data_IF_925678463652
#
_entry.id   IF_925678463652
#
_cell.length_a   1.000
_cell.length_b   1.000
_cell.length_c   1.000
_cell.angle_alpha   90.00
_cell.angle_beta   90.00
_cell.angle_gamma   90.00
#
_symmetry.space_group_name_H-M   'P 1'
#
loop_
_entity.id
_entity.type
_entity.pdbx_description
1 polymer ?
#
# COMPACT_ATOMS: atom_id res chain seq x y z
N UNK A 1 6.16 20.79 -1.95
CA UNK A 1 7.18 19.05 -1.86
C UNK A 1 6.76 18.53 -2.55
N UNK A 2 7.29 17.84 -3.39
CA UNK A 2 6.54 16.64 -4.32
C UNK A 2 8.10 16.53 -5.22
N UNK A 3 9.25 16.17 -4.06
CA UNK A 3 10.48 15.34 -4.65
C UNK A 3 10.56 13.89 -4.44
N UNK A 4 9.33 13.61 -4.90
CA UNK A 4 9.18 11.82 -4.84
C UNK A 4 10.93 11.06 -5.40
N UNK A 5 11.30 11.72 -6.26
CA UNK A 5 12.65 11.38 -7.00
C UNK A 5 13.48 11.27 -5.39
N UNK A 6 13.90 12.12 -5.59
CA UNK A 6 15.16 12.34 -4.23
C UNK A 6 14.59 11.82 -3.04
N UNK A 7 13.26 11.63 -2.70
CA UNK A 7 12.52 10.83 -1.49
C UNK A 7 12.64 9.03 -1.50
N UNK A 8 12.82 8.59 -2.60
CA UNK A 8 12.80 7.34 -2.97
C UNK A 8 14.36 6.91 -3.11
N UNK A 9 15.09 7.84 -3.76
CA UNK A 9 16.51 7.55 -4.03
C UNK A 9 17.24 7.74 -2.91
N UNK A 10 16.95 8.38 -1.47
CA UNK A 10 17.46 8.18 -0.58
C UNK A 10 16.84 6.69 -0.04
N UNK A 11 15.67 6.40 0.19
CA UNK A 11 15.20 5.46 0.69
C UNK A 11 15.62 4.37 0.10
N UNK A 12 16.41 4.65 -1.58
CA UNK A 12 16.79 3.21 -2.25
C UNK A 12 18.35 2.55 -2.33
N UNK A 13 18.94 3.61 -2.66
CA UNK A 13 20.51 3.86 -2.42
C UNK A 13 21.29 3.90 -1.18
N UNK A 14 22.29 2.65 -1.32
CA UNK A 14 23.43 2.81 0.14
C UNK A 14 23.83 4.40 -0.07
N UNK A 15 24.56 4.67 1.81
CA UNK A 15 25.07 5.87 1.53
C UNK A 15 26.57 6.01 0.91
N UNK A 16 26.92 6.68 0.61
CA UNK A 16 28.11 7.38 -0.37
C UNK A 16 28.88 7.24 1.02
N UNK A 17 30.73 6.87 0.90
CA UNK A 17 31.01 6.73 1.72
C UNK A 17 31.69 7.86 2.91
N UNK A 18 30.88 8.90 2.22
CA UNK A 18 31.14 10.26 3.09
C UNK A 18 29.76 10.72 3.72
N UNK A 19 28.88 10.18 3.54
CA UNK A 19 27.64 10.24 4.06
C UNK A 19 26.96 9.25 4.83
N UNK A 20 26.31 9.75 5.56
CA UNK A 20 25.51 8.93 7.32
C UNK A 20 24.04 7.86 6.85
N UNK A 21 24.42 7.04 6.82
CA UNK A 21 22.92 6.11 6.73
C UNK A 21 21.94 6.64 7.61
N UNK A 22 20.58 6.60 6.80
CA UNK A 22 19.27 6.93 7.61
C UNK A 22 18.97 5.48 8.21
N UNK A 23 18.69 6.22 9.63
CA UNK A 23 18.57 5.25 10.86
C UNK A 23 16.80 4.80 10.55
N UNK A 24 16.27 3.94 11.08
CA UNK A 24 15.13 3.17 10.80
C UNK A 24 14.02 4.06 11.58
N UNK A 25 13.90 5.15 12.63
CA UNK A 25 13.36 6.31 12.86
C UNK A 25 13.16 7.07 11.52
N UNK A 26 14.24 7.81 10.87
CA UNK A 26 14.29 8.64 9.75
C UNK A 26 13.58 8.49 8.50
N UNK A 27 14.09 6.62 8.11
CA UNK A 27 13.46 5.64 6.99
C UNK A 27 12.07 6.27 7.58
N UNK A 28 11.50 5.72 8.21
CA UNK A 28 9.71 5.29 9.04
C UNK A 28 9.62 7.04 8.62
N UNK A 29 10.37 7.54 9.08
CA UNK A 29 9.56 9.02 9.16
C UNK A 29 9.36 9.94 7.60
N UNK A 30 10.35 9.71 6.83
CA UNK A 30 10.47 10.24 5.63
C UNK A 30 9.34 9.19 4.72
N UNK A 31 9.08 8.22 4.56
CA UNK A 31 7.95 7.02 4.03
C UNK A 31 6.58 7.80 4.61
N UNK A 32 6.62 8.12 5.73
CA UNK A 32 5.74 8.65 6.14
C UNK A 32 4.71 10.28 5.68
N UNK A 33 5.96 11.53 5.35
CA UNK A 33 5.93 12.19 5.11
C UNK A 33 5.80 12.13 3.28
N UNK A 34 6.59 11.30 2.65
CA UNK A 34 6.38 11.27 1.77
C UNK A 34 4.72 10.66 1.02
N UNK A 35 4.19 9.28 1.87
CA UNK A 35 2.71 9.09 1.45
C UNK A 35 1.67 10.10 1.99
N UNK A 36 2.00 11.09 3.00
CA UNK A 36 1.35 12.43 3.19
C UNK A 36 1.17 12.89 1.65
N UNK A 37 3.06 13.07 1.76
CA UNK A 37 2.53 14.27 -0.06
C UNK A 37 1.65 13.65 -0.85
N UNK A 38 2.34 12.26 -1.02
CA UNK A 38 1.05 11.69 -2.52
C UNK A 38 -0.18 11.75 -2.05
N UNK A 39 -0.82 11.87 -0.91
CA UNK A 39 -2.29 11.53 -0.62
C UNK A 39 -2.65 13.37 -1.01
N UNK A 40 -2.00 14.05 -0.48
CA UNK A 40 -2.37 15.57 -0.75
C UNK A 40 -2.51 15.92 -2.22
N UNK A 41 -0.71 15.38 -2.71
CA UNK A 41 -1.26 15.90 -4.50
C UNK A 41 -2.04 15.17 -5.63
N UNK A 42 -2.55 13.83 -5.03
CA UNK A 42 -3.95 13.21 -5.46
C UNK A 42 -5.44 13.11 -5.34
N UNK A 43 -5.19 14.39 -3.63
CA UNK A 43 -6.71 14.21 -3.68
C UNK A 43 -7.29 15.85 -3.50
N UNK A 44 -6.00 16.74 -3.29
CA UNK A 44 -6.13 18.25 -3.27
C UNK A 44 -6.09 18.48 -2.23
N UNK A 45 -6.47 18.08 -1.15
CA UNK A 45 -7.00 18.25 0.30
C UNK A 45 -5.66 18.49 1.11
N UNK A 46 -5.76 19.70 1.66
CA UNK A 46 -5.18 20.18 2.77
C UNK A 46 -5.73 19.52 3.98
N UNK A 47 -5.00 19.43 4.84
CA UNK A 47 -5.11 19.03 6.76
C UNK A 47 -6.08 20.02 7.24
N UNK A 48 -6.97 19.38 8.25
CA UNK A 48 -7.57 20.15 8.19
C UNK A 48 -7.36 21.48 9.23
N UNK A 49 -7.92 22.55 9.18
CA UNK A 49 -7.52 23.85 9.83
C UNK A 49 -6.79 24.44 8.73
N UNK A 50 -6.27 24.26 7.36
CA UNK A 50 -5.47 25.17 6.46
C UNK A 50 -6.64 25.74 6.05
N UNK A 51 -6.74 26.93 5.39
CA UNK A 51 -7.85 27.55 5.01
C UNK A 51 -7.22 27.26 3.42
N UNK A 52 -8.33 26.97 2.74
CA UNK A 52 -7.89 26.59 1.47
C UNK A 52 -8.19 27.88 0.47
N UNK A 53 -6.77 27.73 -0.18
CA UNK A 53 -6.02 28.28 -1.10
C UNK A 53 -6.52 27.99 -2.34
N UNK A 54 -7.60 28.26 -3.33
CA UNK A 54 -7.89 27.73 -4.49
C UNK A 54 -8.16 26.47 -4.35
N UNK A 55 -9.15 25.90 -5.06
CA UNK A 55 -8.96 24.47 -6.12
C UNK A 55 -7.93 24.26 -7.03
N UNK A 56 -6.57 23.75 -6.00
CA UNK A 56 -5.53 23.01 -6.88
C UNK A 56 -6.48 21.83 -7.76
N UNK A 57 -6.75 21.43 -8.76
CA UNK A 57 -6.86 20.71 -9.51
C UNK A 57 -6.59 19.20 -9.20
N UNK A 58 -7.36 18.07 -8.78
CA UNK A 58 -6.08 17.43 -8.66
C UNK A 58 -5.65 16.08 -9.69
N UNK A 59 -4.97 16.93 -9.92
CA UNK A 59 -4.02 16.44 -11.42
C UNK A 59 -2.99 15.56 -10.79
N UNK A 60 -2.07 15.92 -9.44
CA UNK A 60 -1.02 15.25 -9.22
C UNK A 60 -1.17 13.53 -9.10
N UNK A 61 -2.18 13.30 -9.41
CA UNK A 61 -2.62 11.59 -9.64
C UNK A 61 -1.61 10.89 -10.63
N UNK A 62 -1.52 11.33 -11.56
CA UNK A 62 -0.87 10.79 -13.10
C UNK A 62 0.54 11.10 -12.77
N UNK A 63 0.97 11.96 -11.76
CA UNK A 63 2.41 12.09 -11.41
C UNK A 63 2.75 11.37 -10.49
N UNK A 64 2.02 11.01 -9.53
CA UNK A 64 2.46 10.25 -8.88
C UNK A 64 2.35 8.80 -9.25
N UNK A 65 1.59 8.13 -10.25
CA UNK A 65 1.00 6.80 -10.52
C UNK A 65 2.80 6.56 -11.60
N UNK A 66 2.95 7.70 -12.47
CA UNK A 66 3.91 7.67 -13.09
C UNK A 66 5.18 7.24 -12.34
N UNK A 67 5.61 8.00 -11.47
CA UNK A 67 6.93 7.42 -10.09
C UNK A 67 6.83 6.08 -9.84
N UNK A 68 5.59 6.61 -8.78
CA UNK A 68 5.26 5.06 -7.81
C UNK A 68 5.10 3.87 -9.02
N UNK A 69 4.88 3.48 -9.91
CA UNK A 69 4.39 2.28 -10.77
C UNK A 69 6.38 1.60 -11.01
N UNK A 70 7.24 2.36 -10.71
CA UNK A 70 8.99 1.75 -10.80
C UNK A 70 9.18 1.68 -8.87
N UNK A 71 8.85 2.59 -8.45
CA UNK A 71 9.36 2.98 -7.09
C UNK A 71 9.08 2.01 -5.99
N UNK A 72 7.73 1.53 -5.90
CA UNK A 72 6.64 0.97 -5.47
C UNK A 72 6.87 -0.38 -5.10
N UNK A 73 7.77 -1.14 -5.87
CA UNK A 73 8.25 -2.62 -6.26
C UNK A 73 8.90 -2.58 -5.30
N UNK A 74 9.97 -1.53 -5.38
CA UNK A 74 11.45 -1.41 -4.84
C UNK A 74 11.63 -1.24 -3.42
N UNK A 75 10.46 0.07 -3.12
CA UNK A 75 10.54 -0.13 -1.53
C UNK A 75 9.55 -1.07 -0.85
N UNK A 76 8.75 -1.73 -1.34
CA UNK A 76 8.44 -2.59 -1.02
C UNK A 76 9.27 -3.94 -0.32
N UNK A 77 10.24 -4.03 -1.73
CA UNK A 77 11.33 -5.84 -1.01
C UNK A 77 11.87 -4.99 -0.07
N UNK A 78 13.08 -3.83 -0.49
CA UNK A 78 13.13 -3.09 0.88
C UNK A 78 12.62 -3.60 2.04
N UNK A 79 11.74 -3.24 2.38
CA UNK A 79 11.23 -3.08 3.45
C UNK A 79 10.09 -4.38 4.02
N UNK A 80 9.85 -5.41 3.32
CA UNK A 80 9.09 -6.39 3.65
C UNK A 80 9.52 -6.84 4.79
N UNK A 81 10.13 -6.52 5.44
CA UNK A 81 10.62 -7.19 7.00
C UNK A 81 9.52 -6.53 8.30
N UNK A 82 8.81 -4.91 7.70
CA UNK A 82 8.28 -4.35 8.56
C UNK A 82 7.11 -4.04 8.35
N UNK A 83 5.81 -4.87 9.02
CA UNK A 83 4.59 -4.87 8.47
C UNK A 83 4.03 -3.07 8.46
N UNK A 84 4.41 -2.48 9.65
CA UNK A 84 3.81 -0.96 9.62
C UNK A 84 4.30 -0.14 8.11
N UNK A 85 5.24 -0.20 7.82
CA UNK A 85 6.29 0.39 6.76
C UNK A 85 5.13 0.16 5.69
N UNK A 86 5.49 -1.39 5.01
CA UNK A 86 4.75 -1.85 4.27
C UNK A 86 3.55 -1.16 3.78
N UNK A 87 2.22 -1.23 5.32
CA UNK A 87 0.83 -0.79 4.91
C UNK A 87 1.02 0.40 4.68
N UNK A 88 2.01 1.46 5.17
CA UNK A 88 1.86 2.35 5.08
C UNK A 88 2.54 2.61 3.23
N UNK A 89 3.21 2.22 2.70
CA UNK A 89 3.77 1.94 1.14
C UNK A 89 2.23 1.14 0.72
N UNK A 90 1.53 0.26 1.09
CA UNK A 90 0.70 -0.10 0.03
C UNK A 90 -0.68 0.60 0.16
N UNK A 91 -0.75 2.14 1.29
CA UNK A 91 -1.88 3.21 0.86
C UNK A 91 -1.87 3.75 -0.46
N UNK A 92 -0.20 4.00 -1.16
CA UNK A 92 0.06 4.36 -2.21
C UNK A 92 -0.57 4.34 -3.43
N UNK A 93 -1.06 2.90 -4.02
CA UNK A 93 -1.24 2.38 -4.83
C UNK A 93 -3.19 3.33 -4.75
N UNK A 94 -3.66 3.50 -3.58
CA UNK A 94 -5.13 3.76 -3.67
C UNK A 94 -5.33 4.92 -4.58
N UNK A 95 -4.28 6.01 -4.61
CA UNK A 95 -3.62 6.76 -4.51
C UNK A 95 -3.48 7.41 -6.75
N UNK A 96 -3.33 6.27 -7.23
CA UNK A 96 -3.27 6.17 -8.77
C UNK A 96 -4.34 6.54 -9.50
N UNK A 97 -3.82 6.97 -10.70
CA UNK A 97 -4.72 7.13 -12.03
C UNK A 97 -4.85 5.28 -12.42
N UNK A 98 -6.16 5.18 -12.46
CA UNK A 98 -6.08 3.45 -12.71
C UNK A 98 -6.44 3.70 -14.30
N UNK A 99 -6.59 4.90 -14.70
CA UNK A 99 -6.78 5.40 -16.32
C UNK A 99 -5.72 5.41 -16.80
N UNK A 100 -4.51 5.42 -16.33
CA UNK A 100 -3.16 5.26 -17.19
C UNK A 100 -3.23 3.67 -17.51
N UNK A 101 -3.60 2.90 -16.53
CA UNK A 101 -3.33 1.09 -16.95
C UNK A 101 -4.29 0.54 -17.75
N UNK A 102 -5.22 1.51 -18.26
CA UNK A 102 -6.31 1.19 -19.07
C UNK A 102 -5.90 0.91 -20.51
N UNK A 103 -4.22 1.39 -20.36
CA UNK A 103 -3.70 1.45 -22.22
C UNK A 103 -2.28 0.27 -22.01
N UNK A 104 -2.98 0.09 -23.10
CA UNK A 104 -2.41 -1.21 -23.71
C UNK A 104 -0.59 -1.06 -23.09
N UNK A 105 0.37 -0.16 -23.68
CA UNK A 105 1.63 -0.24 -22.78
C UNK A 105 1.98 -0.53 -21.47
N UNK A 106 0.62 0.06 -20.40
CA UNK A 106 0.73 0.08 -18.96
C UNK A 106 0.04 -1.28 -17.94
N UNK A 107 -0.54 -2.09 -19.01
CA UNK A 107 -0.64 -3.47 -18.74
C UNK A 107 0.30 -4.52 -17.53
N UNK A 108 0.95 -4.47 -18.14
CA UNK A 108 2.13 -5.43 -17.42
C UNK A 108 2.17 -4.45 -16.44
N UNK A 109 2.45 -3.30 -15.64
CA UNK A 109 2.52 -2.60 -14.37
C UNK A 109 1.38 -2.53 -13.37
N UNK A 110 -0.23 -3.20 -14.33
CA UNK A 110 -1.06 -3.01 -13.45
C UNK A 110 -1.12 -4.76 -12.35
N UNK A 111 -0.60 -5.61 -14.04
CA UNK A 111 -0.51 -7.28 -13.43
C UNK A 111 0.77 -7.16 -11.98
N UNK A 112 2.12 -6.60 -12.64
CA UNK A 112 3.18 -6.55 -10.78
C UNK A 112 2.77 -5.92 -10.39
N UNK A 113 1.75 -4.91 -10.16
CA UNK A 113 0.71 -4.21 -9.04
C UNK A 113 0.29 -5.37 -8.13
N UNK A 114 -0.89 -5.90 -8.75
CA UNK A 114 -1.46 -6.84 -8.12
C UNK A 114 -1.10 -8.46 -7.97
N UNK A 115 0.48 -8.58 -8.18
CA UNK A 115 1.07 -9.27 -7.87
C UNK A 115 1.91 -9.29 -6.53
N UNK A 116 2.40 -8.13 -6.82
CA UNK A 116 3.04 -7.37 -5.24
C UNK A 116 1.43 -6.97 -4.03
N UNK A 117 0.69 -6.96 -4.61
CA UNK A 117 -0.39 -6.83 -3.24
C UNK A 117 -0.80 -8.48 -2.61
N UNK A 118 -0.61 -9.09 -3.71
CA UNK A 118 -1.01 -10.52 -3.37
C UNK A 118 -0.18 -11.19 -2.77
N UNK A 119 1.64 -11.08 -3.07
CA UNK A 119 2.81 -11.51 -2.26
C UNK A 119 2.80 -10.46 -1.09
N UNK A 120 2.43 -9.47 -0.60
CA UNK A 120 2.26 -8.88 0.50
C UNK A 120 0.99 -9.44 1.28
N UNK A 121 -0.21 -9.35 0.85
CA UNK A 121 -1.22 -10.22 1.57
C UNK A 121 -0.98 -11.86 2.19
N UNK A 122 0.29 -12.48 1.36
CA UNK A 122 0.55 -14.05 1.43
C UNK A 122 1.94 -13.57 2.67
N UNK A 123 2.54 -13.17 2.53
CA UNK A 123 3.52 -12.84 3.24
C UNK A 123 3.66 -12.00 4.77
N UNK A 124 2.27 -11.39 4.94
CA UNK A 124 1.96 -10.42 6.04
C UNK A 124 0.69 -11.37 7.01
N UNK A 125 0.80 -11.15 7.97
CA UNK A 125 -0.08 -11.81 8.82
C UNK A 125 -0.57 -10.45 9.93
N UNK A 126 -0.06 -9.38 9.54
CA UNK A 126 -1.00 -8.09 9.93
C UNK A 126 -2.10 -7.75 9.44
N UNK A 127 -3.01 -7.15 10.62
CA UNK A 127 -4.23 -6.70 9.86
C UNK A 127 -4.35 -5.78 9.15
N UNK A 128 -3.75 -4.96 9.89
CA UNK A 128 -3.67 -3.58 9.05
C UNK A 128 -2.56 -3.95 7.80
N UNK A 129 -2.57 -4.38 7.07
CA UNK A 129 -1.53 -5.31 5.62
C UNK A 129 -2.78 -5.34 5.57
N UNK A 130 -3.87 -6.54 5.53
CA UNK A 130 -4.74 -6.83 5.29
C UNK A 130 -5.80 -5.75 4.76
N UNK A 131 -6.47 -4.73 6.15
CA UNK A 131 -7.35 -3.70 5.57
C UNK A 131 -6.86 -2.89 4.46
N UNK A 132 -5.30 -2.46 4.62
CA UNK A 132 -5.19 -1.40 3.43
C UNK A 132 -5.19 -2.69 1.90
N UNK A 133 -4.82 -3.68 2.24
CA UNK A 133 -4.62 -4.40 0.59
C UNK A 133 -6.31 -4.45 0.43
N UNK A 134 -7.48 -4.37 1.18
CA UNK A 134 -8.94 -4.73 0.75
C UNK A 134 -9.43 -3.71 0.48
N UNK A 135 -9.15 -2.87 0.41
CA UNK A 135 -8.92 -1.54 0.30
C UNK A 135 -8.29 -0.79 -0.96
N UNK A 136 -6.97 -1.10 -1.12
CA UNK A 136 -6.57 -1.45 -2.56
C UNK A 136 -7.64 -2.17 -3.55
N UNK A 137 -7.68 -3.41 -3.74
CA UNK A 137 -8.22 -4.60 -4.00
C UNK A 137 -10.44 -4.15 -4.48
N UNK A 138 -11.04 -3.15 -3.20
CA UNK A 138 -11.90 -2.78 -3.26
C UNK A 138 -12.02 -1.25 -4.69
N UNK A 139 -10.85 -0.33 -4.15
CA UNK A 139 -10.47 0.80 -5.48
C UNK A 139 -9.86 0.59 -6.74
N UNK A 140 -9.52 -0.70 -7.16
CA UNK A 140 -9.31 -1.30 -8.56
C UNK A 140 -10.86 -2.61 -8.95
N UNK A 141 -11.45 -3.14 -8.63
CA UNK A 141 -12.51 -3.42 -8.83
C UNK A 141 -13.84 -2.49 -9.10
N UNK A 142 -13.78 -0.98 -8.49
CA UNK A 142 -14.89 -0.26 -8.83
C UNK A 142 -14.40 0.30 -10.19
N UNK A 143 -13.07 -0.06 -10.41
CA UNK A 143 -12.90 0.59 -12.10
C UNK A 143 -13.68 -0.33 -12.87
N UNK A 144 -14.35 -0.23 -13.77
CA UNK A 144 -15.01 -1.02 -14.71
C UNK A 144 -14.17 -1.04 -16.35
N UNK A 145 -13.36 -0.01 -16.34
CA UNK A 145 -12.44 -0.20 -17.39
C UNK A 145 -10.84 -0.92 -17.32
N UNK A 146 -10.43 -1.78 -15.86
CA UNK A 146 -9.65 -1.90 -15.13
C UNK A 146 -9.98 -3.59 -15.29
N UNK A 147 -11.23 -4.77 -15.34
CA UNK A 147 -11.64 -5.74 -15.42
C UNK A 147 -11.87 -6.65 -17.11
N UNK A 148 -10.48 -6.54 -17.53
CA UNK A 148 -10.13 -7.00 -18.78
C UNK A 148 -9.94 -8.39 -18.22
N UNK A 149 -10.41 -9.45 -19.30
CA UNK A 149 -10.28 -10.85 -18.78
C UNK A 149 -9.06 -11.16 -18.24
N UNK A 150 -7.59 -10.45 -18.72
CA UNK A 150 -6.57 -10.82 -18.16
C UNK A 150 -6.36 -10.41 -16.44
N UNK A 151 -6.47 -9.25 -16.38
CA UNK A 151 -6.86 -8.58 -14.94
C UNK A 151 -7.99 -9.42 -13.85
N UNK A 152 -8.89 -9.66 -14.43
CA UNK A 152 -9.68 -10.70 -13.53
C UNK A 152 -8.72 -11.80 -12.85
N UNK A 153 -8.51 -12.57 -13.99
CA UNK A 153 -7.52 -13.49 -13.17
C UNK A 153 -7.13 -13.50 -11.48
N UNK A 154 -5.97 -12.12 -11.89
CA UNK A 154 -5.03 -11.60 -11.03
C UNK A 154 -5.87 -11.12 -9.76
N UNK A 155 -7.05 -10.04 -9.88
CA UNK A 155 -8.08 -9.77 -8.87
C UNK A 155 -8.60 -10.89 -7.83
N UNK A 156 -9.09 -11.88 -8.71
CA UNK A 156 -9.15 -13.46 -8.08
C UNK A 156 -8.46 -13.72 -7.47
N UNK A 157 -7.27 -13.92 -7.55
CA UNK A 157 -6.06 -14.74 -6.78
C UNK A 157 -5.93 -13.64 -5.29
N UNK A 158 -5.81 -12.19 -5.74
CA UNK A 158 -5.59 -11.13 -4.91
C UNK A 158 -6.72 -11.55 -3.80
N UNK A 159 -7.89 -11.18 -3.88
CA UNK A 159 -9.53 -11.43 -3.29
C UNK A 159 -9.33 -13.06 -2.74
N UNK A 160 -8.64 -14.10 -3.15
CA UNK A 160 -8.69 -15.32 -2.23
C UNK A 160 -7.54 -14.80 -1.30
N UNK A 161 -6.82 -14.25 -1.96
CA UNK A 161 -5.28 -14.43 -0.76
C UNK A 161 -5.96 -13.34 0.45
N UNK A 162 -6.55 -12.16 0.27
CA UNK A 162 -7.19 -11.75 1.07
C UNK A 162 -8.65 -12.14 2.14
N UNK A 163 -9.19 -13.22 1.45
CA UNK A 163 -10.17 -13.89 1.99
C UNK A 163 -9.31 -14.66 3.20
N UNK A 164 -8.40 -15.62 2.77
CA UNK A 164 -7.97 -16.00 3.10
C UNK A 164 -6.79 -15.86 4.67
N UNK A 165 -6.63 -15.06 4.19
CA UNK A 165 -6.02 -13.78 5.31
C UNK A 165 -6.58 -13.54 6.43
N UNK A 166 -7.87 -13.01 6.00
CA UNK A 166 -9.09 -13.02 7.23
C UNK A 166 -10.17 -14.30 8.19
N UNK A 167 -9.52 -15.03 7.18
CA UNK A 167 -10.30 -16.24 7.37
C UNK A 167 -9.70 -17.19 8.73
N UNK A 168 -8.16 -17.03 8.15
CA UNK A 168 -7.36 -17.50 8.87
C UNK A 168 -7.24 -16.64 10.67
N UNK A 169 -7.13 -15.10 10.43
CA UNK A 169 -7.46 -14.00 11.29
C UNK A 169 -8.54 -14.29 12.54
N UNK A 170 -9.71 -14.61 11.54
CA UNK A 170 -10.90 -15.40 12.75
C UNK A 170 -10.79 -16.33 13.73
N UNK A 171 -10.14 -17.28 12.96
CA UNK A 171 -9.79 -18.20 13.29
C UNK A 171 -8.78 -18.33 14.96
N UNK A 172 -7.81 -17.70 14.54
CA UNK A 172 -6.87 -17.86 15.87
C UNK A 172 -7.38 -16.87 16.84
N UNK A 173 -8.45 -15.73 16.78
CA UNK A 173 -9.00 -14.95 17.43
C UNK A 173 -10.42 -16.21 18.26
N UNK A 174 -10.79 -16.77 17.61
CA UNK A 174 -12.08 -17.91 18.03
C UNK A 174 -11.30 -18.91 18.84
N UNK A 175 -9.76 -19.59 18.67
CA UNK A 175 -9.38 -20.46 19.26
C UNK A 175 -8.23 -19.61 20.67
N UNK A 176 -8.27 -17.99 20.39
CA UNK A 176 -8.07 -17.41 21.60
C UNK A 176 -9.38 -17.09 23.01
N UNK A 177 -10.31 -16.95 22.57
CA UNK A 177 -11.55 -16.99 22.93
C UNK A 177 -12.17 -18.46 23.75
N UNK A 178 -11.50 -19.50 23.11
CA UNK A 178 -11.69 -20.72 23.92
C UNK A 178 -11.32 -20.89 24.56
N UNK A 179 -10.03 -20.64 24.34
CA UNK A 179 -8.99 -20.82 25.56
C UNK A 179 -8.68 -19.77 27.02
N UNK A 180 -9.53 -18.63 26.75
CA UNK A 180 -9.61 -17.85 27.90
C UNK A 180 -10.81 -18.31 28.73
N UNK A 181 -12.24 -18.87 27.77
CA UNK A 181 -13.29 -19.81 28.76
C UNK A 181 -12.74 -20.93 28.87
N UNK A 182 -11.97 -21.89 28.72
CA UNK A 182 -11.25 -22.89 29.25
C UNK A 182 -10.85 -22.79 30.62
N UNK A 183 -9.83 -21.46 30.62
CA UNK A 183 -8.97 -21.56 31.93
C UNK A 183 -10.09 -20.71 32.85
N UNK A 184 -11.20 -20.07 32.54
CA UNK A 184 -12.13 -19.43 33.27
C UNK A 184 -13.07 -20.96 33.86
N UNK A 185 -13.10 -21.61 33.45
CA UNK A 185 -13.94 -22.48 33.68
C UNK A 185 -13.17 -23.38 34.57
N UNK A 186 -12.19 -23.69 34.34
CA UNK A 186 -11.35 -24.35 35.47
C UNK A 186 -10.49 -23.92 36.93
N UNK A 187 -10.99 -22.65 36.75
CA UNK A 187 -10.62 -21.79 37.82
C UNK A 187 -11.99 -21.39 39.13
N UNK A 188 -13.17 -22.28 38.51
CA UNK A 188 -14.54 -22.53 39.05
C UNK A 188 -14.36 -23.94 39.66
#
# INVERSE_FOLDING_TARGET
MKDWATMTELLLEDPGPEEQALTELQESTLINLMTCSVKQAATGIHPLGRVPRSKVMASGKLSVTNHFMTALPKLLSKYQRNDKIIATLLSIPLYFDLKLYATTRQQNSLESLLDILKATVENHSSSEVTDVAAKALETLCLNERLTSSKTEGSLLQVLEAVSTSLLSSNRSYEESIANVSLMLYSTL
#
